data_IF_139018231183
#
_entry.id   IF_139018231183
#
_cell.length_a   1.000
_cell.length_b   1.000
_cell.length_c   1.000
_cell.angle_alpha   90.00
_cell.angle_beta   90.00
_cell.angle_gamma   90.00
#
_symmetry.space_group_name_H-M   'P 1'
#
loop_
_entity.id
_entity.type
_entity.pdbx_description
1 polymer ?
#
# COMPACT_ATOMS: atom_id res chain seq x y z
N UNK A 1 17.27 -48.97 23.63
CA UNK A 1 17.24 -50.29 22.52
C UNK A 1 16.13 -50.70 22.13
N UNK A 2 14.68 -50.77 23.22
CA UNK A 2 13.62 -50.90 22.82
C UNK A 2 13.01 -50.54 22.06
N UNK A 3 13.30 -49.09 21.73
CA UNK A 3 12.71 -47.70 20.91
C UNK A 3 12.85 -48.27 20.03
N UNK A 4 14.84 -48.74 19.44
CA UNK A 4 15.14 -48.69 18.18
C UNK A 4 14.50 -50.47 17.44
N UNK A 5 14.60 -51.04 18.25
CA UNK A 5 14.05 -52.35 18.23
C UNK A 5 12.75 -52.34 17.85
N UNK A 6 11.76 -51.38 18.09
CA UNK A 6 10.30 -50.77 17.81
C UNK A 6 10.50 -50.50 16.51
N UNK A 7 11.13 -49.51 15.75
CA UNK A 7 11.72 -49.12 14.62
C UNK A 7 12.15 -50.29 13.40
N UNK A 8 12.79 -50.96 14.18
CA UNK A 8 13.26 -51.82 12.68
C UNK A 8 12.05 -53.29 12.90
N UNK A 9 11.23 -53.25 13.38
CA UNK A 9 10.26 -54.20 12.69
C UNK A 9 9.17 -53.11 12.33
N UNK A 10 8.60 -52.32 12.53
CA UNK A 10 8.22 -50.74 11.36
C UNK A 10 8.91 -50.83 10.25
N UNK A 11 9.83 -50.61 10.12
CA UNK A 11 11.00 -50.83 8.74
C UNK A 11 11.05 -52.08 8.00
N UNK A 12 10.52 -53.24 8.67
CA UNK A 12 11.15 -54.27 8.38
C UNK A 12 12.41 -54.78 8.31
N UNK A 13 13.66 -54.27 8.89
CA UNK A 13 14.87 -54.60 8.88
C UNK A 13 15.26 -55.25 9.46
N UNK A 14 16.44 -56.13 10.12
CA UNK A 14 16.61 -56.67 11.15
C UNK A 14 17.51 -56.28 11.92
N UNK A 15 17.95 -55.09 11.45
CA UNK A 15 18.76 -54.24 12.91
C UNK A 15 18.86 -52.69 12.41
N UNK A 16 18.68 -51.55 13.33
CA UNK A 16 18.58 -50.34 13.69
C UNK A 16 19.69 -50.19 14.37
N UNK A 17 20.58 -49.33 13.87
CA UNK A 17 21.31 -48.47 14.61
C UNK A 17 22.02 -46.86 14.41
N UNK A 18 21.87 -45.85 14.74
CA UNK A 18 22.06 -44.90 15.18
C UNK A 18 23.32 -44.44 14.94
N UNK A 19 24.00 -44.33 13.82
CA UNK A 19 25.26 -43.41 13.65
C UNK A 19 25.86 -42.22 14.35
N UNK A 20 27.14 -42.32 14.66
CA UNK A 20 27.36 -40.83 15.55
C UNK A 20 26.62 -39.35 15.38
N UNK A 21 26.43 -39.30 13.49
CA UNK A 21 25.46 -38.22 13.32
C UNK A 21 23.87 -37.96 13.32
N UNK A 22 23.92 -39.08 14.39
CA UNK A 22 21.98 -39.51 14.57
C UNK A 22 21.14 -39.53 13.69
N UNK A 23 21.90 -40.24 12.45
CA UNK A 23 21.04 -40.74 11.29
C UNK A 23 20.92 -42.25 11.44
N UNK A 24 19.43 -42.85 11.41
CA UNK A 24 19.65 -44.31 11.43
C UNK A 24 20.03 -44.70 10.15
N UNK A 25 21.10 -46.19 10.61
CA UNK A 25 21.95 -47.06 9.51
C UNK A 25 21.33 -47.45 8.04
N UNK A 26 19.88 -46.59 7.96
CA UNK A 26 18.67 -47.11 7.18
C UNK A 26 18.70 -46.79 5.96
N UNK A 27 19.58 -45.89 5.40
CA UNK A 27 19.79 -45.12 4.49
C UNK A 27 21.04 -44.73 4.48
N UNK A 28 21.60 -44.50 3.21
CA UNK A 28 23.32 -44.02 2.96
C UNK A 28 22.68 -42.16 2.22
N UNK A 29 22.99 -41.40 2.71
CA UNK A 29 22.88 -40.45 2.34
C UNK A 29 23.45 -40.18 1.07
N UNK A 30 23.44 -39.17 0.12
CA UNK A 30 24.24 -38.63 -0.93
C UNK A 30 24.88 -37.37 -1.21
N UNK A 31 24.63 -36.62 0.31
CA UNK A 31 25.36 -35.49 0.55
C UNK A 31 25.27 -35.53 2.26
N UNK A 32 26.19 -35.33 2.87
CA UNK A 32 26.18 -34.82 3.87
C UNK A 32 25.22 -33.87 4.63
N UNK A 33 24.67 -32.79 3.78
CA UNK A 33 23.86 -32.03 4.21
C UNK A 33 22.69 -32.26 3.80
N UNK A 34 22.34 -33.44 3.38
CA UNK A 34 20.71 -34.15 2.60
C UNK A 34 19.67 -33.66 3.67
N UNK A 35 19.76 -33.42 4.86
CA UNK A 35 18.18 -32.90 5.82
C UNK A 35 18.44 -31.58 5.47
N UNK A 36 19.12 -30.50 5.74
CA UNK A 36 18.95 -29.44 5.04
C UNK A 36 18.46 -29.02 3.77
N UNK A 37 19.07 -29.82 2.92
CA UNK A 37 18.64 -29.52 1.53
C UNK A 37 17.11 -29.71 1.21
N UNK A 38 16.79 -30.69 2.31
CA UNK A 38 15.29 -31.35 2.43
C UNK A 38 14.47 -29.97 2.75
N UNK A 39 14.92 -29.78 3.83
CA UNK A 39 13.96 -28.65 4.47
C UNK A 39 13.91 -26.81 3.75
N UNK A 40 15.02 -26.82 2.78
CA UNK A 40 15.25 -25.68 2.11
C UNK A 40 13.80 -26.14 1.00
N UNK A 41 13.82 -27.59 0.11
CA UNK A 41 13.02 -28.01 -0.76
C UNK A 41 11.70 -28.09 0.18
N UNK A 42 11.37 -28.22 1.05
CA UNK A 42 10.10 -28.16 2.18
C UNK A 42 9.63 -26.48 1.89
N UNK A 43 10.67 -25.46 2.30
CA UNK A 43 10.34 -24.40 2.38
C UNK A 43 9.75 -23.70 1.14
N UNK A 44 10.71 -24.15 -0.24
CA UNK A 44 10.43 -23.78 -1.64
C UNK A 44 9.05 -24.08 -2.06
N UNK A 45 8.92 -25.47 -2.12
CA UNK A 45 7.09 -26.28 -2.37
C UNK A 45 5.80 -25.57 -1.49
N UNK A 46 7.11 -25.39 -0.45
CA UNK A 46 4.94 -24.54 0.66
C UNK A 46 4.88 -23.16 0.07
N UNK A 47 5.97 -22.59 -0.30
CA UNK A 47 6.01 -21.54 -0.52
C UNK A 47 5.40 -20.92 -1.72
N UNK A 48 5.64 -21.97 -2.81
CA UNK A 48 5.27 -22.10 -4.23
C UNK A 48 3.62 -21.90 -4.30
N UNK A 49 2.97 -22.17 -2.82
CA UNK A 49 1.44 -21.91 -2.52
C UNK A 49 1.29 -20.43 -2.33
N UNK A 50 2.12 -19.23 -2.20
CA UNK A 50 1.90 -18.18 -2.81
C UNK A 50 0.90 -17.83 -3.59
N UNK A 51 1.28 -18.30 -4.55
CA UNK A 51 0.51 -18.16 -5.94
C UNK A 51 1.39 -16.89 -7.08
N UNK A 52 2.63 -16.68 -6.60
CA UNK A 52 3.05 -16.09 -7.19
C UNK A 52 4.77 -16.15 -7.20
N UNK A 53 5.60 -15.41 -8.50
CA UNK A 53 7.28 -15.94 -8.44
C UNK A 53 7.86 -14.55 -7.28
N UNK A 54 7.86 -15.02 -6.03
CA UNK A 54 9.00 -14.23 -5.16
C UNK A 54 10.39 -14.02 -5.99
N UNK A 55 10.24 -12.31 -5.97
CA UNK A 55 11.50 -11.85 -5.82
C UNK A 55 12.50 -11.39 -5.10
N UNK A 56 12.98 -12.21 -4.13
CA UNK A 56 13.24 -11.45 -2.28
C UNK A 56 14.02 -12.29 -1.82
N UNK A 57 14.71 -12.07 -0.41
CA UNK A 57 15.76 -12.89 0.15
C UNK A 57 14.68 -13.40 1.09
N UNK A 58 14.50 -14.66 1.28
CA UNK A 58 14.04 -15.37 2.22
C UNK A 58 15.01 -15.86 3.48
N UNK A 59 15.04 -15.82 4.69
CA UNK A 59 15.34 -16.27 6.04
C UNK A 59 15.04 -17.42 6.64
N UNK A 60 15.15 -18.42 6.87
CA UNK A 60 14.31 -19.33 7.53
C UNK A 60 15.46 -19.74 8.82
N UNK A 61 14.30 -20.02 9.76
CA UNK A 61 15.56 -20.54 11.28
C UNK A 61 14.31 -21.63 11.62
N UNK A 62 15.23 -23.03 11.75
CA UNK A 62 14.31 -23.84 11.85
C UNK A 62 13.11 -24.22 10.93
N UNK A 63 13.07 -24.65 9.82
CA UNK A 63 11.39 -23.61 8.77
C UNK A 63 10.37 -25.42 9.49
N UNK A 64 9.43 -25.47 9.22
CA UNK A 64 8.40 -26.56 9.38
C UNK A 64 7.00 -26.24 8.39
N UNK A 65 6.91 -27.08 7.95
CA UNK A 65 5.46 -27.02 7.08
C UNK A 65 4.10 -26.13 7.14
N UNK A 66 4.00 -26.34 8.81
CA UNK A 66 2.85 -25.45 9.09
C UNK A 66 3.71 -23.85 8.81
N UNK A 67 4.57 -23.56 9.50
CA UNK A 67 5.07 -22.15 9.69
C UNK A 67 5.07 -21.42 8.24
N UNK A 68 5.32 -22.53 7.34
CA UNK A 68 6.17 -22.30 5.76
C UNK A 68 4.06 -21.98 5.04
N UNK A 69 3.58 -22.74 5.27
CA UNK A 69 2.11 -23.03 4.21
C UNK A 69 1.09 -21.57 5.29
N UNK A 70 1.54 -20.95 6.48
CA UNK A 70 1.08 -19.75 6.65
C UNK A 70 1.68 -19.08 6.32
N UNK A 71 2.42 -18.63 6.39
CA UNK A 71 3.84 -17.79 5.90
C UNK A 71 3.17 -17.44 4.23
N UNK A 72 2.83 -18.81 3.24
CA UNK A 72 2.08 -18.84 2.04
C UNK A 72 1.13 -17.92 1.79
N UNK A 73 -0.07 -18.36 2.72
CA UNK A 73 -1.14 -17.76 3.06
C UNK A 73 -1.22 -16.64 3.18
N UNK A 74 -0.64 -16.21 4.06
CA UNK A 74 -0.11 -14.48 4.32
C UNK A 74 0.18 -13.69 3.45
N UNK A 75 0.81 -14.47 2.36
CA UNK A 75 1.50 -13.60 1.28
C UNK A 75 0.49 -14.43 0.08
N UNK A 76 -0.36 -15.18 -0.57
CA UNK A 76 -1.65 -14.91 -0.96
C UNK A 76 -2.33 -14.14 -1.05
N UNK A 77 -2.63 -13.57 0.76
CA UNK A 77 -3.71 -12.85 0.88
C UNK A 77 -3.07 -11.80 1.06
N UNK A 78 -2.38 -11.10 0.53
CA UNK A 78 -1.52 -9.64 0.14
C UNK A 78 -1.42 -9.60 -1.31
N UNK A 79 -1.13 -10.38 -2.47
CA UNK A 79 -1.01 -10.41 -3.06
C UNK A 79 -2.53 -10.55 -3.89
N UNK A 80 -3.53 -11.20 -3.58
CA UNK A 80 -4.56 -11.21 -4.00
C UNK A 80 -5.41 -9.56 -3.53
N UNK A 81 -5.05 -9.34 -2.45
CA UNK A 81 -4.96 -7.67 -2.07
C UNK A 81 -4.55 -6.35 -3.38
N UNK A 82 -3.64 -7.02 -3.11
CA UNK A 82 -2.34 -6.17 -4.78
C UNK A 82 -3.01 -6.46 -5.75
N UNK A 83 -2.79 -8.24 -6.33
CA UNK A 83 -3.45 -7.75 -7.80
C UNK A 83 -4.87 -7.87 -8.10
N UNK A 84 -5.05 -6.78 -9.11
CA UNK A 84 -6.26 -5.92 -9.60
C UNK A 84 -6.36 -4.52 -9.00
N UNK A 85 -5.52 -4.35 -8.29
CA UNK A 85 -5.57 -3.01 -7.84
C UNK A 85 -5.00 -1.77 -8.78
N UNK A 86 -5.57 -0.87 -9.85
CA UNK A 86 -4.86 -0.35 -10.79
C UNK A 86 -3.39 0.77 -9.95
N UNK A 87 -2.14 -0.05 -10.36
CA UNK A 87 -1.49 0.96 -9.81
C UNK A 87 -1.60 1.85 -10.80
N UNK A 88 -1.69 3.16 -10.05
CA UNK A 88 -1.59 4.70 -10.38
C UNK A 88 -0.66 4.82 -11.24
N UNK A 89 -0.79 5.34 -12.45
CA UNK A 89 0.15 5.29 -13.67
C UNK A 89 1.49 6.10 -13.40
N UNK A 90 2.42 5.65 -13.69
CA UNK A 90 3.99 6.54 -13.19
C UNK A 90 3.16 7.93 -13.53
N UNK A 91 3.88 8.79 -12.70
CA UNK A 91 3.47 10.41 -13.30
C UNK A 91 4.24 10.73 -14.04
N UNK A 92 4.60 11.02 -15.48
CA UNK A 92 5.17 11.83 -16.57
C UNK A 92 4.92 13.37 -15.88
N UNK A 93 6.11 14.17 -15.73
CA UNK A 93 5.77 15.41 -15.18
C UNK A 93 5.49 16.16 -16.59
N UNK A 94 5.85 15.76 -17.99
CA UNK A 94 5.69 16.23 -19.20
C UNK A 94 4.78 15.90 -19.71
N UNK A 95 3.72 15.01 -19.44
CA UNK A 95 2.02 14.35 -19.94
C UNK A 95 1.35 15.49 -19.90
N UNK A 96 0.63 15.64 -20.53
CA UNK A 96 -0.74 16.58 -20.88
C UNK A 96 -1.80 16.06 -19.21
N UNK A 97 -2.16 17.01 -18.40
CA UNK A 97 -2.77 16.58 -17.61
C UNK A 97 -4.48 16.10 -17.77
N UNK A 98 -5.00 15.52 -16.86
CA UNK A 98 -6.26 14.88 -17.52
C UNK A 98 -7.51 16.09 -17.21
N UNK A 99 -6.74 16.80 -15.77
CA UNK A 99 -7.36 18.24 -15.76
C UNK A 99 -6.83 18.77 -15.27
N UNK A 100 -6.12 20.29 -15.80
CA UNK A 100 -6.18 21.37 -15.37
C UNK A 100 -6.74 22.23 -14.69
N UNK A 101 -6.18 23.18 -13.63
CA UNK A 101 -6.95 23.84 -12.81
C UNK A 101 -8.20 24.43 -13.35
N UNK A 102 -8.54 24.81 -14.33
CA UNK A 102 -9.58 25.50 -14.79
C UNK A 102 -10.82 24.44 -14.60
N UNK A 103 -10.62 23.17 -15.13
CA UNK A 103 -11.36 22.08 -14.93
C UNK A 103 -11.63 21.53 -13.43
N UNK A 104 -10.24 21.93 -12.66
CA UNK A 104 -10.27 21.57 -11.39
C UNK A 104 -11.44 22.61 -10.65
N UNK A 105 -11.42 23.78 -10.89
CA UNK A 105 -11.90 25.06 -10.48
C UNK A 105 -13.80 24.78 -11.05
N UNK A 106 -14.29 24.40 -11.96
CA UNK A 106 -15.26 24.11 -12.54
C UNK A 106 -15.50 23.08 -11.52
N UNK A 107 -15.08 21.89 -11.33
CA UNK A 107 -15.67 20.53 -10.70
C UNK A 107 -15.33 20.99 -8.76
N UNK A 108 -14.89 21.66 -8.49
CA UNK A 108 -14.89 21.83 -6.86
C UNK A 108 -14.92 23.77 -6.81
N UNK A 109 -15.83 23.64 -5.46
CA UNK A 109 -16.24 24.99 -5.28
C UNK A 109 -15.11 25.83 -4.26
N UNK A 110 -13.94 25.08 -3.85
CA UNK A 110 -13.00 25.61 -3.21
C UNK A 110 -12.12 26.52 -4.45
N UNK A 111 -11.75 27.91 -3.89
CA UNK A 111 -10.96 28.88 -4.15
C UNK A 111 -9.61 29.08 -3.59
N UNK A 112 -8.94 30.20 -3.67
CA UNK A 112 -8.02 31.08 -3.61
C UNK A 112 -8.47 31.42 -1.94
N UNK A 113 -7.76 31.31 -0.87
CA UNK A 113 -6.51 30.30 -0.68
C UNK A 113 -6.17 29.03 -0.50
N UNK A 114 -7.15 28.76 -0.58
CA UNK A 114 -7.94 27.10 0.25
C UNK A 114 -8.22 26.49 -1.31
N UNK A 115 -7.91 26.72 -2.49
CA UNK A 115 -7.62 25.35 -3.66
C UNK A 115 -6.33 25.16 -3.11
N UNK A 116 -6.19 23.46 -2.89
CA UNK A 116 -5.10 23.14 -2.84
C UNK A 116 -4.46 22.21 -3.93
N UNK A 117 -5.11 22.18 -5.11
CA UNK A 117 -4.79 20.99 -6.02
C UNK A 117 -4.96 21.57 -7.47
N UNK A 118 -3.79 21.44 -7.96
CA UNK A 118 -2.74 22.00 -9.45
C UNK A 118 -3.35 21.39 -10.59
N UNK A 119 -3.34 20.31 -10.52
CA UNK A 119 -3.89 19.29 -11.57
C UNK A 119 -4.38 18.04 -11.36
N UNK A 120 -4.68 17.29 -12.48
CA UNK A 120 -5.04 15.99 -11.91
C UNK A 120 -4.55 14.98 -13.37
N UNK A 121 -3.72 14.27 -12.68
CA UNK A 121 -2.66 13.66 -13.98
C UNK A 121 -3.54 11.69 -14.01
N UNK A 122 -4.12 11.44 -13.48
CA UNK A 122 -4.77 10.10 -13.35
C UNK A 122 -6.34 10.34 -13.26
N UNK A 123 -7.63 9.56 -13.41
CA UNK A 123 -8.37 8.94 -13.11
C UNK A 123 -9.35 8.00 -13.66
N UNK A 124 -9.57 6.78 -12.51
CA UNK A 124 -10.58 5.95 -12.99
C UNK A 124 -11.90 6.06 -12.10
N UNK A 125 -12.37 5.12 -12.26
CA UNK A 125 -13.72 4.65 -11.24
C UNK A 125 -13.34 4.87 -9.28
N UNK A 126 -12.35 4.20 -9.45
CA UNK A 126 -11.78 4.23 -8.26
C UNK A 126 -10.50 5.10 -7.49
N UNK A 127 -10.00 6.00 -8.27
CA UNK A 127 -8.72 6.23 -7.92
C UNK A 127 -8.36 7.30 -8.57
N UNK A 128 -7.74 8.51 -8.39
CA UNK A 128 -7.37 9.54 -8.67
C UNK A 128 -6.06 9.96 -8.16
N UNK A 129 -5.21 10.30 -9.27
CA UNK A 129 -3.79 11.11 -8.66
C UNK A 129 -4.04 12.25 -9.06
N UNK A 130 -3.75 13.38 -8.20
CA UNK A 130 -3.39 14.70 -8.16
C UNK A 130 -2.25 15.36 -8.05
N UNK A 131 -1.90 16.59 -8.53
CA UNK A 131 -0.87 17.31 -8.22
C UNK A 131 -0.94 18.25 -7.53
N UNK A 132 -0.31 18.77 -6.13
CA UNK A 132 0.17 20.37 -5.73
C UNK A 132 1.62 20.55 -5.31
N UNK A 133 1.80 21.70 -5.78
CA UNK A 133 3.21 22.06 -5.68
C UNK A 133 3.28 22.68 -4.27
N UNK A 134 4.38 22.77 -4.24
CA UNK A 134 4.72 23.71 -2.72
C UNK A 134 5.60 24.72 -2.77
N UNK A 135 5.00 25.97 -2.82
CA UNK A 135 6.04 27.22 -3.09
C UNK A 135 6.33 27.82 -2.00
N UNK A 136 7.00 28.61 -1.85
CA UNK A 136 7.11 29.79 -0.89
C UNK A 136 6.59 30.72 -0.22
N UNK A 137 6.32 31.00 -1.62
CA UNK A 137 5.09 32.48 -2.26
C UNK A 137 3.57 31.63 -1.49
N UNK A 138 3.00 30.71 -0.76
CA UNK A 138 1.71 30.78 0.11
C UNK A 138 1.61 31.22 1.24
N UNK A 139 0.65 31.33 1.55
CA UNK A 139 0.27 32.55 2.78
C UNK A 139 0.84 32.10 4.07
N UNK A 140 0.43 30.31 4.38
CA UNK A 140 0.94 29.45 5.12
C UNK A 140 2.25 29.41 5.69
N UNK A 141 3.02 29.71 4.71
CA UNK A 141 4.59 29.88 5.25
C UNK A 141 5.19 30.76 5.90
N UNK A 142 4.37 32.07 5.75
CA UNK A 142 4.56 33.44 6.62
C UNK A 142 4.20 32.97 8.05
N UNK A 143 3.62 31.51 8.72
CA UNK A 143 3.84 31.59 10.15
C UNK A 143 4.03 30.24 10.16
N UNK A 144 4.22 29.16 9.64
CA UNK A 144 4.90 27.64 9.85
C UNK A 144 5.62 27.13 8.74
N UNK A 145 6.92 27.71 8.93
CA UNK A 145 7.90 28.58 10.25
C UNK A 145 8.18 29.69 9.93
N UNK A 146 8.36 30.83 10.21
CA UNK A 146 9.34 32.17 9.63
C UNK A 146 10.68 31.65 9.13
N UNK A 147 11.08 31.25 9.97
CA UNK A 147 12.78 30.33 10.29
C UNK A 147 13.02 28.63 9.27
N UNK A 148 11.96 28.19 9.05
CA UNK A 148 11.88 26.92 8.71
C UNK A 148 10.70 26.05 8.21
N UNK A 149 10.03 26.71 6.76
CA UNK A 149 9.38 26.74 6.20
C UNK A 149 8.82 25.29 5.92
N UNK A 150 7.33 24.87 6.50
CA UNK A 150 6.92 23.51 6.78
C UNK A 150 5.71 23.32 5.80
N UNK A 151 5.15 22.81 4.93
CA UNK A 151 3.97 22.95 5.03
C UNK A 151 3.05 22.13 5.64
N UNK A 152 1.93 22.41 6.73
CA UNK A 152 1.04 22.12 7.56
C UNK A 152 0.47 21.10 7.27
N UNK A 153 0.59 19.48 7.64
CA UNK A 153 0.43 18.39 7.83
C UNK A 153 -1.28 18.22 7.44
N UNK A 154 -2.14 18.96 7.86
CA UNK A 154 -4.01 19.44 7.88
C UNK A 154 -3.49 19.84 6.34
N UNK A 155 -3.47 20.72 6.19
CA UNK A 155 -2.97 20.77 4.48
C UNK A 155 -3.15 19.96 2.86
N UNK A 156 -2.05 18.96 3.69
CA UNK A 156 -1.40 18.13 2.94
C UNK A 156 -3.14 16.84 3.07
N UNK A 157 -3.65 16.84 4.15
CA UNK A 157 -4.75 15.70 4.03
C UNK A 157 -6.23 16.26 3.22
N UNK A 158 -6.35 18.25 3.84
CA UNK A 158 -7.74 18.57 2.73
C UNK A 158 -6.77 18.45 1.40
N UNK A 159 -5.46 18.43 0.58
CA UNK A 159 -5.39 18.86 -0.57
C UNK A 159 -5.76 17.26 -1.27
N UNK A 160 -5.46 16.29 -0.28
CA UNK A 160 -5.90 14.63 -0.62
C UNK A 160 -8.02 14.72 -0.58
N UNK A 161 -8.28 15.21 0.19
CA UNK A 161 -9.56 15.28 0.29
C UNK A 161 -10.47 16.17 -1.04
N UNK A 162 -9.63 17.19 -1.37
CA UNK A 162 -10.08 17.76 -2.83
C UNK A 162 -9.87 17.42 -3.90
N UNK A 163 -8.52 16.14 -4.03
CA UNK A 163 -8.43 15.64 -4.85
C UNK A 163 -9.29 14.29 -5.43
N UNK A 164 -9.67 13.71 -3.97
CA UNK A 164 -10.91 12.83 -3.86
C UNK A 164 -12.52 13.30 -4.28
N UNK A 165 -12.37 14.69 -4.11
CA UNK A 165 -13.93 15.55 -4.29
C UNK A 165 -13.82 15.60 -5.81
N UNK A 166 -12.71 15.60 -6.68
CA UNK A 166 -12.92 15.93 -7.95
C UNK A 166 -13.29 14.47 -8.60
N UNK A 167 -12.75 13.67 -8.04
CA UNK A 167 -13.15 11.92 -8.09
C UNK A 167 -15.05 11.69 -8.23
N UNK A 168 -15.42 12.14 -6.76
CA UNK A 168 -16.70 11.81 -6.62
C UNK A 168 -17.41 13.15 -7.15
N UNK A 169 -17.50 14.50 -7.56
CA UNK A 169 -18.02 14.80 -8.06
C UNK A 169 -18.33 14.56 -10.03
N UNK A 170 -17.08 13.66 -10.53
CA UNK A 170 -17.17 13.06 -11.59
C UNK A 170 -18.15 11.56 -11.58
N UNK A 171 -17.94 11.21 -10.59
CA UNK A 171 -18.71 10.09 -10.30
C UNK A 171 -20.24 10.33 -9.67
N UNK A 172 -20.85 11.81 -9.33
CA UNK A 172 -22.36 12.10 -9.24
C UNK A 172 -22.46 12.85 -10.37
N UNK A 173 -21.80 12.40 -11.64
CA UNK A 173 -22.23 13.09 -13.12
C UNK A 173 -21.90 14.39 -13.47
N UNK A 174 -21.32 14.97 -12.73
CA UNK A 174 -20.50 16.76 -12.91
C UNK A 174 -21.32 17.31 -12.44
N UNK A 175 -22.22 17.14 -10.98
CA UNK A 175 -22.95 17.83 -10.21
C UNK A 175 -21.40 19.08 -9.20
N UNK A 176 -21.77 19.88 -9.20
CA UNK A 176 -21.03 20.65 -7.87
C UNK A 176 -21.75 20.16 -6.97
N UNK A 177 -21.22 18.86 -6.20
CA UNK A 177 -21.35 18.85 -4.79
C UNK A 177 -20.18 19.23 -3.91
N UNK A 178 -20.73 19.84 -2.74
CA UNK A 178 -19.64 20.25 -1.76
C UNK A 178 -18.71 18.99 -0.87
N UNK A 179 -18.41 18.29 -0.64
CA UNK A 179 -17.48 17.70 0.02
C UNK A 179 -17.24 17.85 1.16
N UNK A 180 -17.73 17.43 2.23
CA UNK A 180 -18.07 17.62 3.95
C UNK A 180 -17.21 16.65 4.42
N UNK A 181 -15.72 17.02 4.71
CA UNK A 181 -15.12 15.91 6.03
C UNK A 181 -15.82 15.37 7.06
N UNK A 182 -16.20 14.12 7.13
CA UNK A 182 -16.67 13.47 8.70
C UNK A 182 -16.12 12.76 9.48
N UNK A 183 -14.72 12.22 8.89
CA UNK A 183 -13.80 11.57 9.75
C UNK A 183 -12.39 11.41 9.23
N UNK A 184 -11.31 11.41 10.03
CA UNK A 184 -9.61 11.35 9.97
C UNK A 184 -9.53 9.54 10.66
N UNK A 185 -8.76 8.73 9.91
CA UNK A 185 -8.37 8.06 10.61
C UNK A 185 -7.10 7.57 9.99
N UNK A 186 -5.82 6.89 10.98
CA UNK A 186 -4.83 6.68 10.94
C UNK A 186 -3.63 8.03 9.97
N UNK A 187 -4.15 8.86 10.22
CA UNK A 187 -3.30 9.88 9.64
C UNK A 187 -1.90 10.15 10.26
N UNK A 188 -1.15 9.48 9.46
CA UNK A 188 0.95 9.39 9.05
C UNK A 188 1.37 10.62 8.37
N UNK A 189 2.53 11.11 9.32
CA UNK A 189 2.93 12.10 8.79
C UNK A 189 4.95 11.94 8.84
N UNK A 190 5.36 11.20 7.86
CA UNK A 190 6.39 10.74 7.60
C UNK A 190 7.73 11.22 7.56
N UNK A 191 7.56 12.42 6.47
CA UNK A 191 8.69 13.46 6.21
C UNK A 191 8.07 15.25 6.00
N UNK A 192 8.71 15.73 6.48
CA UNK A 192 8.26 17.81 6.44
C UNK A 192 8.60 17.38 4.34
N UNK A 193 6.99 18.30 4.23
CA UNK A 193 7.26 18.73 2.90
C UNK A 193 7.29 20.66 2.90
N UNK A 194 8.22 20.61 2.23
CA UNK A 194 8.49 21.97 2.22
C UNK A 194 8.71 22.53 0.58
N UNK A 195 8.75 24.48 0.44
CA UNK A 195 9.16 24.88 -0.71
C UNK A 195 9.78 24.45 -1.46
N UNK A 196 9.35 24.27 -3.02
CA UNK A 196 9.88 23.49 -3.91
C UNK A 196 9.80 22.14 -4.10
N UNK A 197 8.98 21.65 -3.42
CA UNK A 197 8.69 20.69 -3.04
C UNK A 197 7.41 20.03 -4.37
N UNK A 198 7.14 18.68 -4.84
CA UNK A 198 5.83 18.84 -5.56
C UNK A 198 5.34 17.13 -4.94
N UNK A 199 3.93 17.67 -4.38
CA UNK A 199 2.63 16.31 -3.80
C UNK A 199 2.33 15.35 -4.69
N UNK A 200 2.35 14.35 -5.84
CA UNK A 200 1.57 13.33 -6.24
C UNK A 200 0.29 12.83 -5.14
N UNK A 201 -0.44 12.92 -4.77
CA UNK A 201 -1.76 12.27 -3.80
C UNK A 201 -2.16 11.60 -5.27
N UNK A 202 -2.04 10.39 -3.90
CA UNK A 202 -3.01 8.82 -4.66
C UNK A 202 -3.83 8.84 -3.95
N UNK A 203 -5.05 8.68 -4.30
CA UNK A 203 -6.73 8.62 -3.38
C UNK A 203 -6.83 7.19 -4.21
N UNK A 204 -7.53 6.31 -3.17
CA UNK A 204 -8.41 5.36 -3.68
C UNK A 204 -9.28 5.24 -2.94
N UNK A 205 -10.67 5.42 -3.46
CA UNK A 205 -11.97 5.19 -2.52
C UNK A 205 -12.18 3.52 -2.56
N UNK A 206 -12.52 3.62 -1.09
CA UNK A 206 -12.60 2.05 -0.20
C UNK A 206 -14.08 1.79 -0.04
N UNK A 207 -15.05 2.89 -0.59
CA UNK A 207 -16.15 2.76 -0.18
C UNK A 207 -16.82 3.40 -0.51
N UNK A 208 -18.11 3.48 -1.44
CA UNK A 208 -19.34 4.42 -1.80
C UNK A 208 -20.16 4.13 -1.74
N UNK A 209 -21.30 4.63 -0.52
CA UNK A 209 -22.64 4.39 -0.61
C UNK A 209 -23.40 6.04 -0.58
N UNK A 210 -24.02 5.85 -1.62
CA UNK A 210 -24.82 6.66 -1.80
C UNK A 210 -24.27 8.37 -2.08
N UNK A 211 -24.07 9.21 -1.07
CA UNK A 211 -23.44 10.93 -0.95
C UNK A 211 -21.95 10.44 -0.23
N UNK A 212 -21.74 9.22 0.72
CA UNK A 212 -21.09 9.08 1.43
C UNK A 212 -19.71 8.47 0.73
N UNK A 213 -18.41 8.78 0.57
CA UNK A 213 -17.03 7.87 0.64
C UNK A 213 -16.38 7.67 1.37
N UNK A 214 -15.70 6.62 1.98
CA UNK A 214 -14.20 6.85 2.36
C UNK A 214 -13.49 6.35 1.30
N UNK A 215 -12.38 6.74 2.00
CA UNK A 215 -11.02 6.59 0.67
C UNK A 215 -9.70 6.37 1.38
N UNK A 216 -8.39 5.76 1.12
CA UNK A 216 -7.29 5.71 1.02
C UNK A 216 -6.81 7.22 0.73
N UNK A 217 -5.93 7.86 1.10
CA UNK A 217 -4.88 8.48 0.59
C UNK A 217 -3.89 8.40 1.47
N UNK A 218 -2.52 8.79 0.30
CA UNK A 218 -1.42 8.96 0.39
C UNK A 218 -0.88 10.09 -1.18
N UNK A 219 0.42 10.54 0.07
CA UNK A 219 1.00 11.93 -0.85
C UNK A 219 2.72 10.86 -0.43
N UNK A 220 3.10 11.86 -1.84
CA UNK A 220 4.79 11.70 -2.26
C UNK A 220 5.47 12.49 -2.39
N UNK A 221 6.59 12.53 -2.43
CA UNK A 221 7.64 13.51 -2.88
C UNK A 221 8.91 12.86 -3.46
N UNK A 222 9.03 12.73 -4.40
CA UNK A 222 10.12 12.29 -5.12
C UNK A 222 10.02 10.80 -5.50
N UNK A 223 8.65 10.34 -5.27
CA UNK A 223 8.38 8.50 -5.25
C UNK A 223 8.52 8.20 -3.82
N UNK A 224 8.87 9.02 -2.16
CA UNK A 224 8.93 8.94 -1.52
C UNK A 224 7.62 9.12 -0.65
N UNK A 225 6.78 8.61 0.19
CA UNK A 225 5.80 8.43 1.10
C UNK A 225 6.18 9.85 2.19
N UNK A 226 5.07 10.54 2.34
CA UNK A 226 5.25 11.69 2.96
C UNK A 226 4.59 12.03 3.97
N UNK A 227 2.90 11.61 3.64
CA UNK A 227 1.68 11.51 4.13
C UNK A 227 0.94 10.54 4.22
N UNK A 228 0.18 9.86 4.71
CA UNK A 228 -1.49 9.36 4.41
C UNK A 228 -2.06 9.11 5.73
N UNK A 229 -3.12 8.77 4.56
CA UNK A 229 -4.34 8.88 5.77
C UNK A 229 -5.75 8.16 5.23
N UNK A 230 -6.68 7.70 6.52
CA UNK A 230 -7.73 6.62 5.69
C UNK A 230 -9.42 8.09 6.04
N UNK A 231 -9.99 8.58 4.99
CA UNK A 231 -10.49 9.43 5.33
C UNK A 231 -11.96 8.93 4.95
N UNK A 232 -12.99 9.71 5.24
CA UNK A 232 -14.44 9.84 4.84
C UNK A 232 -15.33 11.57 5.11
N UNK A 233 -15.40 11.32 3.37
CA UNK A 233 -16.47 12.64 3.11
C UNK A 233 -17.79 12.11 2.73
N UNK A 234 -18.39 13.05 2.62
CA UNK A 234 -19.94 13.27 2.52
C UNK A 234 -20.14 14.37 1.15
N UNK A 235 -20.41 14.28 0.48
CA UNK A 235 -20.92 14.88 -0.76
C UNK A 235 -22.16 15.49 -1.24
N UNK A 236 -22.56 16.53 0.17
CA UNK A 236 -23.72 17.43 -0.20
C UNK A 236 -24.45 18.09 -1.22
N UNK A 237 -25.26 18.18 -1.67
CA UNK A 237 -25.54 19.10 -3.02
C UNK A 237 -25.02 20.51 -2.68
N UNK A 238 -25.03 21.42 -3.47
CA UNK A 238 -25.04 22.71 -3.67
C UNK A 238 -26.07 23.42 -2.66
N UNK A 239 -26.34 23.96 -1.94
CA UNK A 239 -27.72 24.46 -1.58
C UNK A 239 -27.91 25.61 -2.33
N UNK A 240 -29.27 25.41 -3.22
CA UNK A 240 -30.21 26.06 -4.11
C UNK A 240 -30.22 27.66 -3.05
N UNK A 241 -29.49 28.75 -3.77
CA UNK A 241 -29.34 30.08 -3.33
C UNK A 241 -30.66 30.48 -3.71
#
# INVERSE_FOLDING_TARGET
QEELDHLAELFNKPKIKVRPEGILNNLDLYFSNEPARHKLLDVIGDLALAGARIKGKIIATRPGHHANTEMAKILRKLIKSEQGKPLPPVYDPNAEPLFDINEIMRRLPHRHPFLLVDKITYMDKWMVTGIKNVTMNEAFFAGHYPDEPVMPGVLQLEAMAQTAGVLLNRIAGDAKGVPYFMAIDNARFRKVVKPGDQLRLEIEITTLRSKVAKFQGKAYVDGVLVSEAEMMCMLAKESEK
#
